data_IF_621397339395
#
_entry.id   IF_621397339395
#
_cell.length_a   1.000
_cell.length_b   1.000
_cell.length_c   1.000
_cell.angle_alpha   90.00
_cell.angle_beta   90.00
_cell.angle_gamma   90.00
#
_symmetry.space_group_name_H-M   'P 1'
#
loop_
_entity.id
_entity.type
_entity.pdbx_description
1 polymer ?
#
# COMPACT_ATOMS: atom_id res chain seq x y z
N UNK A 1 -15.10 29.09 -22.43
CA UNK A 1 -15.84 27.77 -22.05
C UNK A 1 -15.39 27.15 -20.65
N UNK A 2 -16.48 27.23 -19.61
CA UNK A 2 -15.86 26.66 -18.08
C UNK A 2 -15.86 25.57 -17.90
N UNK A 3 -14.23 24.80 -17.49
CA UNK A 3 -13.97 23.28 -18.23
C UNK A 3 -14.60 23.00 -16.62
N UNK A 4 -15.58 21.73 -17.48
CA UNK A 4 -16.19 20.93 -16.01
C UNK A 4 -15.00 20.23 -15.32
N UNK A 5 -15.10 20.24 -13.92
CA UNK A 5 -13.97 19.52 -13.35
C UNK A 5 -13.96 18.20 -13.62
N UNK A 6 -12.67 18.12 -14.25
CA UNK A 6 -12.98 16.45 -14.51
C UNK A 6 -12.27 15.67 -13.43
N UNK A 7 -13.30 14.66 -12.95
CA UNK A 7 -12.83 13.81 -11.73
C UNK A 7 -11.50 12.93 -12.35
N UNK A 8 -11.14 13.10 -13.24
CA UNK A 8 -10.27 11.61 -13.70
C UNK A 8 -10.50 10.59 -13.61
N UNK A 9 -11.60 9.88 -13.58
CA UNK A 9 -11.82 8.53 -13.21
C UNK A 9 -11.33 7.57 -14.38
N UNK A 10 -11.41 7.93 -15.68
CA UNK A 10 -10.59 7.15 -16.88
C UNK A 10 -9.37 7.32 -16.57
N UNK A 11 -8.74 6.85 -16.29
CA UNK A 11 -7.20 6.92 -17.20
C UNK A 11 -6.98 6.02 -18.15
N UNK A 12 -6.37 5.91 -19.45
CA UNK A 12 -5.40 5.00 -20.37
C UNK A 12 -4.54 4.21 -19.48
N UNK A 13 -4.35 3.23 -20.29
CA UNK A 13 -2.98 3.07 -19.86
C UNK A 13 -1.23 3.94 -19.69
N UNK A 14 -1.73 4.91 -20.64
CA UNK A 14 -0.88 5.93 -20.72
C UNK A 14 -0.83 6.99 -19.68
N UNK A 15 -1.18 6.95 -18.42
CA UNK A 15 -1.71 7.38 -17.52
C UNK A 15 -2.32 9.37 -18.09
N UNK A 16 -3.11 9.08 -19.22
CA UNK A 16 -3.41 9.86 -19.57
C UNK A 16 -5.35 9.87 -19.99
N UNK A 17 -5.92 11.21 -19.06
CA UNK A 17 -7.33 10.72 -18.46
C UNK A 17 -8.00 11.17 -20.20
N UNK A 18 -8.41 10.17 -20.25
CA UNK A 18 -9.74 9.95 -21.56
C UNK A 18 -10.63 10.79 -21.82
N UNK A 19 -10.86 11.60 -20.96
CA UNK A 19 -11.83 12.40 -21.06
C UNK A 19 -11.08 14.19 -21.07
N UNK A 20 -10.21 14.62 -20.68
CA UNK A 20 -9.86 15.87 -20.43
C UNK A 20 -8.23 15.72 -21.48
N UNK A 21 -7.87 14.84 -21.73
CA UNK A 21 -6.30 14.68 -22.27
C UNK A 21 -5.27 14.90 -20.92
N UNK A 22 -5.48 15.30 -19.77
CA UNK A 22 -4.75 15.28 -18.88
C UNK A 22 -3.28 14.23 -19.18
N UNK A 23 -2.22 14.70 -19.27
CA UNK A 23 -1.18 13.83 -19.36
C UNK A 23 -0.77 13.81 -17.82
N UNK A 24 -0.96 12.46 -16.78
CA UNK A 24 -0.15 12.50 -15.28
C UNK A 24 1.39 12.32 -15.82
N UNK A 25 2.45 13.33 -14.85
CA UNK A 25 3.47 13.71 -14.72
C UNK A 25 4.08 12.22 -13.13
N UNK A 26 4.91 11.31 -13.33
CA UNK A 26 5.29 10.53 -12.13
C UNK A 26 6.19 11.69 -11.56
N UNK A 27 5.68 12.23 -10.18
CA UNK A 27 6.41 12.18 -8.92
C UNK A 27 7.48 11.54 -7.82
N UNK A 28 6.80 10.51 -8.08
CA UNK A 28 7.22 9.71 -7.14
C UNK A 28 6.97 8.10 -7.35
N UNK A 29 8.07 7.04 -6.70
CA UNK A 29 7.20 5.92 -6.78
C UNK A 29 8.05 5.29 -6.26
N UNK A 30 7.60 4.36 -5.58
CA UNK A 30 8.21 3.46 -4.11
C UNK A 30 9.28 2.57 -5.00
N UNK A 31 10.60 2.58 -4.91
CA UNK A 31 11.36 1.45 -4.96
C UNK A 31 10.95 0.28 -4.97
N UNK A 32 10.69 -0.80 -6.01
CA UNK A 32 10.31 -2.09 -6.09
C UNK A 32 10.82 -2.64 -4.89
N UNK A 33 11.80 -3.02 -4.58
CA UNK A 33 12.46 -3.73 -3.32
C UNK A 33 11.72 -3.39 -1.82
N UNK A 34 11.39 -2.36 -1.68
CA UNK A 34 10.59 -1.63 -0.68
C UNK A 34 9.67 -2.49 -0.72
N UNK A 35 8.69 -3.02 -1.49
CA UNK A 35 7.49 -3.58 -1.52
C UNK A 35 7.59 -5.15 -1.28
N UNK A 36 8.50 -5.36 -1.21
CA UNK A 36 8.58 -6.66 -0.99
C UNK A 36 8.95 -6.97 0.47
N UNK A 37 9.69 -6.20 1.44
CA UNK A 37 9.81 -5.69 2.79
C UNK A 37 8.65 -6.65 3.52
N UNK A 38 7.36 -6.24 3.46
CA UNK A 38 6.26 -6.41 4.22
C UNK A 38 5.64 -8.38 4.20
N UNK A 39 5.97 -8.74 2.83
CA UNK A 39 5.69 -10.37 2.23
C UNK A 39 7.04 -10.85 3.02
N UNK A 40 7.82 -10.46 2.51
CA UNK A 40 9.13 -11.11 3.35
C UNK A 40 9.24 -10.89 4.93
N UNK A 41 8.90 -9.95 5.08
CA UNK A 41 8.85 -10.30 6.67
C UNK A 41 7.34 -11.40 7.36
N UNK A 42 6.89 -10.88 6.67
CA UNK A 42 5.43 -12.49 6.78
C UNK A 42 5.91 -13.48 6.63
N UNK A 43 6.46 -13.75 5.79
CA UNK A 43 7.37 -15.10 5.00
C UNK A 43 8.16 -15.56 6.13
N UNK A 44 8.98 -14.75 6.67
CA UNK A 44 9.93 -14.94 7.04
C UNK A 44 9.44 -15.38 8.88
N UNK A 45 8.14 -14.87 9.48
CA UNK A 45 6.96 -14.80 10.51
C UNK A 45 6.26 -16.26 10.59
N UNK A 46 5.58 -16.62 9.36
CA UNK A 46 4.83 -17.60 9.21
C UNK A 46 6.17 -18.85 8.97
N UNK A 47 7.52 -19.15 8.38
CA UNK A 47 8.40 -19.70 8.50
C UNK A 47 9.13 -20.06 9.64
N UNK A 48 9.61 -19.01 10.37
CA UNK A 48 10.14 -19.28 12.03
C UNK A 48 9.22 -20.13 12.69
N UNK A 49 7.75 -19.32 12.76
CA UNK A 49 6.56 -20.20 13.25
C UNK A 49 6.37 -21.78 12.96
N UNK A 50 6.21 -21.71 11.81
CA UNK A 50 6.18 -23.13 11.65
C UNK A 50 7.34 -24.17 11.74
N UNK A 51 8.39 -23.42 11.33
CA UNK A 51 9.20 -24.27 11.94
C UNK A 51 9.74 -24.71 13.49
N UNK A 52 9.27 -23.13 15.02
CA UNK A 52 8.98 -23.91 16.25
C UNK A 52 8.01 -24.56 16.01
N UNK A 53 6.60 -24.78 15.69
CA UNK A 53 6.19 -25.68 15.57
C UNK A 53 6.50 -27.04 15.17
N UNK A 54 7.08 -27.64 14.36
CA UNK A 54 7.99 -28.78 13.89
C UNK A 54 8.59 -29.33 14.42
N UNK A 55 9.39 -28.76 14.99
CA UNK A 55 11.16 -28.65 15.97
C UNK A 55 10.44 -28.82 17.64
N UNK A 56 9.51 -28.11 18.20
CA UNK A 56 9.36 -27.85 19.54
C UNK A 56 8.46 -28.98 19.86
N UNK A 57 7.89 -30.29 19.52
CA UNK A 57 6.60 -30.57 19.65
C UNK A 57 5.22 -29.81 20.54
N UNK A 58 5.10 -28.70 20.05
CA UNK A 58 4.33 -27.23 20.70
C UNK A 58 2.85 -28.19 20.50
N UNK A 59 2.50 -29.28 20.40
CA UNK A 59 1.12 -29.64 19.62
C UNK A 59 0.51 -30.37 20.49
N UNK A 60 1.18 -31.27 21.32
CA UNK A 60 0.86 -32.47 22.38
C UNK A 60 0.01 -32.23 23.22
N UNK A 61 -0.56 -30.98 23.77
CA UNK A 61 -1.65 -30.54 25.39
C UNK A 61 -2.48 -29.53 24.22
N UNK A 62 -3.82 -29.99 23.71
CA UNK A 62 -4.63 -28.30 23.21
C UNK A 62 -5.18 -27.46 24.35
N UNK A 63 -3.84 -26.92 24.90
CA UNK A 63 -3.77 -25.73 25.62
C UNK A 63 -4.25 -24.06 24.77
N UNK A 64 -4.32 -23.73 25.44
CA UNK A 64 -4.66 -21.98 24.97
C UNK A 64 -3.43 -21.70 24.11
N UNK A 65 -2.46 -21.81 24.48
CA UNK A 65 -1.43 -21.51 23.51
C UNK A 65 -1.21 -21.79 22.08
N UNK A 66 -1.86 -23.30 22.36
CA UNK A 66 -1.90 -23.78 20.80
C UNK A 66 -2.39 -23.45 19.74
N UNK A 67 -3.91 -23.16 20.09
CA UNK A 67 -5.01 -22.28 19.63
C UNK A 67 -4.59 -20.57 19.41
N UNK A 68 -3.84 -19.98 20.56
CA UNK A 68 -3.39 -18.59 19.58
C UNK A 68 -2.44 -19.14 18.91
N UNK A 69 -1.57 -19.39 19.06
CA UNK A 69 -0.70 -20.32 18.35
C UNK A 69 -0.36 -19.92 16.40
N UNK A 70 -2.31 -20.95 16.49
CA UNK A 70 -2.40 -21.46 15.14
C UNK A 70 -3.66 -19.95 15.14
N UNK A 71 -4.12 -19.39 15.56
CA UNK A 71 -4.49 -18.05 14.87
C UNK A 71 -3.45 -16.83 14.45
N UNK A 72 -2.30 -16.85 15.17
CA UNK A 72 -1.05 -16.00 15.09
C UNK A 72 -1.09 -16.78 13.26
N UNK A 73 -0.48 -17.92 13.70
CA UNK A 73 -0.13 -18.86 11.72
C UNK A 73 -1.11 -18.19 10.69
N UNK A 74 -2.48 -18.64 11.20
CA UNK A 74 -3.43 -18.17 9.83
C UNK A 74 -3.50 -17.22 9.57
N UNK A 75 -3.35 -16.28 10.94
CA UNK A 75 -3.15 -14.73 10.08
C UNK A 75 -2.29 -14.19 9.26
N UNK A 76 -0.91 -14.76 9.48
CA UNK A 76 0.01 -14.46 8.80
C UNK A 76 0.52 -15.18 7.54
N UNK A 77 -0.72 -16.51 7.25
CA UNK A 77 -0.74 -16.70 5.97
C UNK A 77 -1.77 -16.34 5.50
N UNK A 78 -2.94 -16.06 5.94
CA UNK A 78 -3.51 -15.21 5.34
C UNK A 78 -2.86 -13.56 4.66
N UNK A 79 -2.12 -13.14 5.63
CA UNK A 79 -1.49 -11.58 5.18
C UNK A 79 -0.49 -12.30 3.81
N UNK A 80 0.21 -13.30 3.43
CA UNK A 80 0.94 -14.02 2.80
C UNK A 80 0.05 -14.26 1.13
N UNK A 81 -0.96 -14.60 1.56
CA UNK A 81 -1.82 -14.86 0.51
C UNK A 81 -2.46 -13.56 -0.32
N UNK A 82 -3.05 -12.64 0.67
CA UNK A 82 -3.23 -11.35 0.27
C UNK A 82 -1.86 -10.40 -0.06
N UNK A 83 -0.83 -10.87 0.23
CA UNK A 83 0.40 -10.02 -0.84
C UNK A 83 0.86 -10.78 -2.11
N UNK A 84 0.58 -12.01 -2.31
CA UNK A 84 0.69 -12.48 -3.51
C UNK A 84 -0.20 -12.44 -4.44
N UNK A 85 -1.69 -12.52 -4.03
CA UNK A 85 -2.49 -11.56 -5.14
C UNK A 85 -2.46 -9.85 -5.17
N UNK A 86 -2.02 -9.10 -4.37
CA UNK A 86 -1.43 -7.74 -4.92
C UNK A 86 -0.37 -8.27 -5.87
N UNK A 87 0.38 -8.76 -5.76
CA UNK A 87 1.58 -9.53 -7.25
C UNK A 87 0.47 -9.88 -8.39
N UNK A 88 -0.25 -10.64 -8.56
CA UNK A 88 -0.63 -10.73 -9.44
C UNK A 88 -1.60 -10.33 -10.14
N UNK A 89 -2.17 -8.97 -9.69
CA UNK A 89 -3.68 -8.43 -9.98
C UNK A 89 -2.48 -7.03 -10.55
N UNK A 90 -3.24 -6.32 -11.53
CA UNK A 90 -2.49 -5.08 -12.10
C UNK A 90 -3.21 -3.95 -10.82
N UNK A 91 -2.16 -3.40 -10.75
CA UNK A 91 -2.43 -1.81 -9.61
C UNK A 91 -3.42 -1.41 -10.07
N UNK A 92 -4.76 -1.06 -8.68
CA UNK A 92 -5.35 -0.03 -8.58
C UNK A 92 -4.97 1.59 -8.70
N UNK A 93 -5.94 2.52 -9.25
CA UNK A 93 -5.58 3.46 -9.56
C UNK A 93 -6.71 5.11 -9.05
N UNK A 94 -6.32 5.86 -7.98
CA UNK A 94 -7.39 6.54 -7.86
C UNK A 94 -7.01 7.84 -7.92
N UNK A 95 -7.57 8.70 -8.30
CA UNK A 95 -7.25 10.25 -8.41
C UNK A 95 -8.28 10.86 -7.70
N UNK A 96 -7.61 12.06 -6.73
CA UNK A 96 -8.12 12.61 -5.56
C UNK A 96 -7.81 13.73 -5.24
N UNK A 97 -8.18 14.66 -5.03
CA UNK A 97 -7.91 15.87 -3.86
C UNK A 97 -7.15 15.59 -2.47
N UNK A 98 -5.89 15.58 -1.88
CA UNK A 98 -5.11 15.34 -0.84
C UNK A 98 -5.69 16.45 0.13
N UNK A 99 -6.67 15.86 1.04
CA UNK A 99 -7.37 16.56 1.70
C UNK A 99 -6.65 16.74 3.32
N UNK A 100 -5.39 15.70 3.62
CA UNK A 100 -5.01 16.23 4.95
C UNK A 100 -3.56 14.77 4.81
N UNK A 101 -2.16 15.71 5.65
CA UNK A 101 -1.06 15.03 5.43
C UNK A 101 -0.62 14.84 6.54
N UNK A 102 -0.53 13.64 6.99
CA UNK A 102 0.31 13.98 8.72
C UNK A 102 1.06 13.15 8.66
N UNK A 103 2.48 13.29 9.63
CA UNK A 103 3.67 12.52 9.86
C UNK A 103 3.33 11.24 10.73
N UNK A 104 3.13 9.89 10.21
CA UNK A 104 3.16 9.17 10.90
C UNK A 104 4.19 8.36 11.77
N UNK A 105 4.59 8.37 12.71
CA UNK A 105 5.83 8.01 13.57
C UNK A 105 5.62 6.13 13.47
N UNK A 106 6.27 5.46 12.41
CA UNK A 106 5.82 4.48 13.10
C UNK A 106 6.83 3.77 14.35
N UNK A 107 5.85 2.92 15.07
CA UNK A 107 6.97 2.24 15.89
C UNK A 107 6.84 0.79 15.47
N UNK A 108 8.52 1.19 15.03
CA UNK A 108 9.40 -0.15 15.43
C UNK A 108 10.11 -0.64 14.00
N UNK A 109 11.23 -1.51 13.84
CA UNK A 109 11.80 -1.95 12.84
C UNK A 109 10.92 -2.68 11.57
N UNK A 110 9.90 -2.70 11.84
CA UNK A 110 9.05 -3.84 10.97
C UNK A 110 8.18 -2.78 10.13
N UNK A 111 7.75 -1.81 10.59
CA UNK A 111 6.64 -0.70 9.50
C UNK A 111 7.94 0.54 8.96
N UNK A 112 8.82 0.22 9.29
CA UNK A 112 10.25 1.08 8.22
C UNK A 112 9.23 1.17 6.69
N UNK A 113 9.40 2.66 6.79
CA UNK A 113 8.65 2.96 4.83
C UNK A 113 7.63 3.86 4.66
N UNK A 114 6.30 3.83 5.95
CA UNK A 114 5.53 4.23 5.88
C UNK A 114 5.36 5.46 6.64
N UNK A 115 5.81 6.28 7.08
CA UNK A 115 6.15 7.64 7.63
C UNK A 115 5.09 8.33 7.97
N UNK A 116 4.26 8.40 7.15
CA UNK A 116 3.33 9.55 6.73
C UNK A 116 2.30 8.71 5.89
N UNK A 117 1.11 9.58 6.53
CA UNK A 117 -0.18 8.78 6.06
C UNK A 117 -0.85 9.98 5.19
N UNK A 118 -1.72 9.58 3.91
CA UNK A 118 -2.11 10.95 2.89
C UNK A 118 -3.81 10.33 2.91
N UNK A 119 -4.16 11.50 3.10
CA UNK A 119 -6.11 11.09 2.86
C UNK A 119 -6.50 11.98 1.52
N UNK A 120 -7.28 11.04 0.61
CA UNK A 120 -7.43 10.70 -0.81
C UNK A 120 -9.09 10.70 -0.93
N UNK A 121 -9.82 12.03 -1.16
CA UNK A 121 -10.96 11.42 -1.63
C UNK A 121 -12.32 10.48 -0.47
N UNK A 122 -11.32 10.55 0.83
CA UNK A 122 -12.08 9.79 2.00
C UNK A 122 -11.45 8.69 2.83
N UNK A 123 -10.12 8.03 1.44
CA UNK A 123 -9.36 7.15 1.96
C UNK A 123 -7.92 7.46 2.49
N UNK A 124 -7.81 6.58 3.29
CA UNK A 124 -6.23 6.90 4.06
C UNK A 124 -5.21 6.14 3.08
N UNK A 125 -4.55 6.25 3.33
CA UNK A 125 -3.20 5.60 2.52
C UNK A 125 -1.75 6.01 3.01
N UNK A 126 -1.06 4.95 3.69
CA UNK A 126 0.58 4.99 4.32
C UNK A 126 1.45 5.29 3.12
N UNK A 127 2.34 6.11 2.60
CA UNK A 127 3.07 6.74 2.31
C UNK A 127 4.76 6.83 2.60
N UNK A 128 5.57 7.17 2.00
CA UNK A 128 6.80 7.53 2.84
C UNK A 128 7.54 8.76 2.99
N UNK A 129 8.50 8.65 3.26
CA UNK A 129 8.79 10.38 3.88
C UNK A 129 9.06 11.11 2.53
N UNK A 130 9.91 10.57 1.66
CA UNK A 130 9.67 10.87 -0.05
C UNK A 130 8.71 11.25 -0.56
N UNK A 131 7.93 10.40 -0.40
CA UNK A 131 6.19 10.84 -1.17
C UNK A 131 5.67 12.30 -0.52
N UNK A 132 5.89 12.03 1.30
CA UNK A 132 5.27 13.22 1.64
C UNK A 132 5.99 14.55 1.00
N UNK A 133 6.88 14.65 0.83
CA UNK A 133 7.40 16.09 0.68
C UNK A 133 7.28 16.43 -0.54
N UNK A 134 6.78 15.18 -1.48
CA UNK A 134 7.10 15.61 -2.98
C UNK A 134 5.38 15.54 -3.13
N UNK A 135 4.01 15.68 -2.17
CA UNK A 135 2.77 15.92 -1.92
C UNK A 135 2.70 17.53 -1.47
N UNK A 136 1.72 18.43 -1.71
CA UNK A 136 1.00 19.16 -1.33
C UNK A 136 -0.38 18.72 -1.21
N UNK A 137 -1.15 19.71 0.05
CA UNK A 137 -2.77 19.51 0.82
C UNK A 137 -3.00 20.38 -0.50
N UNK A 138 -4.63 20.19 -1.10
CA UNK A 138 -5.23 21.22 -1.73
C UNK A 138 -5.12 20.91 -3.01
N UNK A 139 -4.24 20.08 -3.71
CA UNK A 139 -4.13 19.60 -4.74
C UNK A 139 -4.05 18.16 -5.23
N UNK A 140 -4.46 17.56 -6.58
CA UNK A 140 -4.96 16.62 -7.44
C UNK A 140 -3.70 15.74 -7.47
N UNK A 141 -4.16 14.48 -7.15
CA UNK A 141 -2.80 13.34 -7.57
C UNK A 141 -3.68 12.41 -7.74
N UNK A 142 -2.89 11.56 -8.87
CA UNK A 142 -3.14 10.32 -8.98
C UNK A 142 -1.84 9.25 -8.67
N UNK A 143 -2.84 8.14 -7.85
CA UNK A 143 -2.36 7.79 -6.90
C UNK A 143 -2.01 6.43 -7.28
N UNK A 144 -1.38 5.19 -7.47
CA UNK A 144 -1.45 4.24 -7.57
C UNK A 144 -1.38 3.29 -6.64
N UNK A 145 -1.63 1.96 -6.41
CA UNK A 145 -1.66 1.58 -5.36
C UNK A 145 -2.41 0.14 -5.70
N UNK A 146 -1.62 -0.86 -4.55
CA UNK A 146 -2.23 -2.64 -4.19
C UNK A 146 -3.28 -2.06 -3.64
N UNK A 147 -4.33 -3.09 -4.18
CA UNK A 147 -5.56 -3.58 -4.27
C UNK A 147 -5.95 -3.76 -2.86
N UNK A 148 -5.46 -5.22 -2.07
CA UNK A 148 -5.56 -5.64 -1.02
C UNK A 148 -4.44 -4.76 -0.10
N UNK A 149 -3.58 -4.67 0.26
CA UNK A 149 -2.39 -4.19 0.97
C UNK A 149 -2.47 -2.41 1.04
N UNK A 150 -3.35 -1.61 0.10
CA UNK A 150 -3.67 -0.78 -0.11
C UNK A 150 -2.32 0.33 0.28
N UNK A 151 -1.51 0.17 -0.30
CA UNK A 151 0.31 0.12 -0.15
C UNK A 151 0.23 1.09 -1.74
N UNK A 152 0.59 2.61 -1.88
CA UNK A 152 0.80 3.46 -2.40
C UNK A 152 2.44 3.10 -2.96
N UNK A 153 2.55 2.97 -4.61
CA UNK A 153 3.25 2.29 -5.72
C UNK A 153 4.00 3.37 -6.26
N UNK A 154 2.84 4.28 -6.54
CA UNK A 154 3.20 6.09 -7.63
C UNK A 154 2.18 6.69 -7.08
N UNK A 155 2.87 7.98 -7.38
CA UNK A 155 1.94 9.16 -7.45
C UNK A 155 2.31 10.00 -8.56
N UNK A 156 1.45 10.67 -9.06
CA UNK A 156 1.40 11.46 -10.46
C UNK A 156 0.83 12.58 -10.22
N UNK A 157 1.50 13.26 -10.81
CA UNK A 157 0.63 15.36 -10.94
C UNK A 157 0.38 15.21 -12.28
N UNK A 158 -0.96 16.06 -12.55
CA UNK A 158 -1.34 16.11 -13.91
C UNK A 158 -0.67 17.56 -14.02
N UNK A 159 0.12 17.13 -15.75
CA UNK A 159 1.08 17.96 -15.86
C UNK A 159 -0.09 19.29 -16.65
N UNK A 160 0.72 20.53 -15.80
CA UNK A 160 -0.12 21.97 -16.39
C UNK A 160 0.06 21.91 -17.90
N UNK A 161 -1.10 22.45 -18.18
CA UNK A 161 -0.67 22.95 -19.83
C UNK A 161 -0.49 24.28 -19.99
#
# INVERSE_FOLDING_TARGET
>A
MVGTPCQHPQLGLDHRCSRCGAAFTRVWVEMRGVRYVPLVASLVFAGAMLGMGLWGGAFAEGSAITYLYVIILGYFLMRVVQSVLDFLRPHATLVGEVTSLARQRGWGLFFSGKDAAVRVGGRRFGISDDAFRALRTGQTYLFEFMRYTKTVVAVYRPAAR
#
